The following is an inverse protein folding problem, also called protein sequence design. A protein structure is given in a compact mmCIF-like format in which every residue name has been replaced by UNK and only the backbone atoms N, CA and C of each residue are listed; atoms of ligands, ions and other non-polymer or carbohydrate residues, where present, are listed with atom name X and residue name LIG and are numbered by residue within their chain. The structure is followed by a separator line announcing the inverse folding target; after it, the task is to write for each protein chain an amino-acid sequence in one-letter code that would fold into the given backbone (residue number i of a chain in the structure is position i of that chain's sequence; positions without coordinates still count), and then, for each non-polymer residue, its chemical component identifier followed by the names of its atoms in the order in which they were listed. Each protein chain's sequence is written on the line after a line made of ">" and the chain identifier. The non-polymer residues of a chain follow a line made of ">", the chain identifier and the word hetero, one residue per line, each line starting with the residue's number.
data_IF_270164234316
#
_entry.id   IF_270164234316
#
_cell.length_a   1.000
_cell.length_b   1.000
_cell.length_c   1.000
_cell.angle_alpha   90.00
_cell.angle_beta   90.00
_cell.angle_gamma   90.00
#
_symmetry.space_group_name_H-M   'P 1'
#
loop_
_entity.id
_entity.type
_entity.pdbx_description
1 polymer ?
#
# COMPACT_ATOMS: atom_id res chain seq x y z
N UNK A 1 28.56 -11.12 -8.84
CA UNK A 1 28.34 -12.35 -8.02
C UNK A 1 27.73 -12.27 -6.75
N UNK A 2 26.87 -11.02 -6.47
CA UNK A 2 26.27 -10.33 -4.98
C UNK A 2 24.80 -9.98 -4.74
N UNK A 3 24.36 -10.20 -6.52
CA UNK A 3 22.89 -9.73 -6.43
C UNK A 3 22.08 -10.73 -6.85
N UNK A 4 22.13 -12.19 -6.48
CA UNK A 4 21.42 -13.12 -7.14
C UNK A 4 21.56 -13.87 -5.99
N UNK A 5 22.31 -13.80 -5.02
CA UNK A 5 22.26 -14.35 -3.03
C UNK A 5 20.71 -13.46 -2.41
N UNK A 6 20.89 -12.83 -2.67
CA UNK A 6 19.86 -11.62 -2.17
C UNK A 6 18.28 -12.43 -2.42
N UNK A 7 18.13 -12.19 -4.14
CA UNK A 7 17.12 -12.66 -4.44
C UNK A 7 16.49 -14.10 -3.73
N UNK A 8 17.38 -15.02 -4.05
CA UNK A 8 17.16 -16.16 -3.59
C UNK A 8 16.82 -16.54 -1.95
N UNK A 9 17.31 -15.62 -1.22
CA UNK A 9 17.35 -15.09 0.23
C UNK A 9 15.70 -14.72 0.59
N UNK A 10 15.24 -13.86 0.29
CA UNK A 10 13.74 -13.33 -0.15
C UNK A 10 12.58 -14.27 -0.44
N UNK A 11 12.91 -15.35 -1.22
CA UNK A 11 12.02 -15.78 -1.85
C UNK A 11 11.79 -17.35 -1.13
N UNK A 12 13.06 -17.50 -0.10
CA UNK A 12 13.18 -18.84 0.80
C UNK A 12 12.66 -18.35 2.20
N UNK A 13 12.61 -16.60 2.85
CA UNK A 13 11.89 -16.24 3.73
C UNK A 13 10.15 -16.13 3.25
N UNK A 14 9.80 -16.18 1.79
CA UNK A 14 8.68 -16.24 1.72
C UNK A 14 8.15 -17.49 2.21
N UNK A 15 7.89 -18.39 2.70
CA UNK A 15 6.71 -19.73 2.57
C UNK A 15 5.66 -19.37 1.78
N UNK A 16 5.47 -20.35 0.84
CA UNK A 16 4.40 -20.39 -0.27
C UNK A 16 3.07 -19.90 0.54
N UNK A 17 3.06 -18.65 -0.02
CA UNK A 17 2.11 -17.41 0.33
C UNK A 17 0.91 -18.22 -0.94
N UNK A 18 -0.62 -18.63 -0.16
CA UNK A 18 -1.12 -19.19 -1.14
C UNK A 18 -1.80 -18.43 -2.29
N UNK A 19 -1.14 -18.57 -3.60
CA UNK A 19 -1.83 -17.95 -4.95
C UNK A 19 -2.80 -16.94 -4.78
N UNK A 20 -4.11 -17.07 -4.28
CA UNK A 20 -5.36 -16.64 -4.03
C UNK A 20 -5.43 -15.69 -3.09
N UNK A 21 -4.12 -15.22 -2.80
CA UNK A 21 -4.30 -14.26 -1.08
C UNK A 21 -4.58 -12.98 -1.98
N UNK A 22 -5.96 -12.16 -1.56
CA UNK A 22 -6.28 -11.17 -2.10
C UNK A 22 -5.33 -9.63 -2.19
N UNK A 23 -4.41 -9.50 -0.98
CA UNK A 23 -3.15 -8.71 -1.18
C UNK A 23 -2.43 -8.92 -2.42
N UNK A 24 -1.77 -10.35 -3.41
CA UNK A 24 -1.39 -10.55 -4.51
C UNK A 24 -1.67 -8.89 -5.56
N UNK A 25 -3.22 -8.47 -5.45
CA UNK A 25 -3.75 -7.87 -6.37
C UNK A 25 -2.91 -6.16 -6.25
N UNK A 26 -2.36 -6.04 -5.07
CA UNK A 26 -1.45 -4.68 -4.77
C UNK A 26 -0.47 -4.94 -5.49
N UNK A 27 0.00 -6.28 -4.99
CA UNK A 27 1.74 -6.86 -5.15
C UNK A 27 1.87 -6.67 -6.59
N UNK A 28 0.94 -7.02 -7.75
CA UNK A 28 0.81 -7.09 -8.64
C UNK A 28 0.74 -6.17 -9.59
N UNK A 29 -0.19 -5.35 -9.13
CA UNK A 29 -0.30 -3.72 -9.17
C UNK A 29 1.18 -3.13 -9.08
N UNK A 30 1.68 -3.18 -7.98
CA UNK A 30 3.26 -2.29 -7.49
C UNK A 30 4.53 -3.08 -8.90
N UNK A 31 3.88 -4.40 -9.04
CA UNK A 31 5.02 -4.83 -10.34
C UNK A 31 4.61 -4.48 -11.22
N UNK A 32 3.15 -4.11 -11.96
CA UNK A 32 3.12 -3.42 -13.07
C UNK A 32 3.22 -2.20 -13.56
N UNK A 33 3.65 -1.20 -12.35
CA UNK A 33 4.00 0.07 -12.10
C UNK A 33 5.66 -0.26 -12.40
N UNK A 34 6.33 -0.80 -11.72
CA UNK A 34 7.68 -0.80 -11.90
C UNK A 34 8.10 -1.45 -13.42
N UNK A 35 7.27 -2.16 -14.41
CA UNK A 35 7.91 -2.73 -15.10
C UNK A 35 7.33 -2.19 -16.41
N UNK A 36 6.63 -1.18 -16.56
CA UNK A 36 5.65 -1.21 -17.74
C UNK A 36 5.06 0.27 -17.27
N UNK A 37 5.39 1.18 -16.03
CA UNK A 37 5.19 2.45 -15.87
C UNK A 37 5.45 3.51 -16.50
N UNK A 38 4.81 5.00 -17.00
CA UNK A 38 5.97 5.95 -17.42
C UNK A 38 6.24 6.75 -16.31
N UNK A 39 6.84 7.50 -16.37
CA UNK A 39 7.59 7.81 -15.60
C UNK A 39 6.90 9.86 -15.89
N UNK A 40 6.80 10.52 -14.90
CA UNK A 40 5.97 11.80 -14.77
C UNK A 40 6.51 12.77 -14.08
N UNK A 41 6.71 14.00 -14.07
CA UNK A 41 7.26 15.01 -13.08
C UNK A 41 6.27 15.20 -12.48
N UNK A 42 6.46 15.65 -11.13
CA UNK A 42 5.51 16.28 -10.00
C UNK A 42 5.29 17.35 -9.17
N UNK A 43 4.67 18.11 -8.17
CA UNK A 43 4.74 18.92 -7.66
C UNK A 43 5.56 18.98 -6.62
N UNK A 44 6.26 17.85 -6.41
CA UNK A 44 7.14 17.64 -4.98
C UNK A 44 8.75 17.78 -5.97
N UNK A 45 8.96 17.51 -7.52
CA UNK A 45 10.21 17.40 -7.85
C UNK A 45 11.00 16.59 -7.78
N UNK A 46 9.88 14.84 -6.91
CA UNK A 46 10.56 13.59 -7.09
C UNK A 46 10.38 12.81 -8.00
N UNK A 47 8.91 13.36 -9.18
CA UNK A 47 8.80 12.15 -10.02
C UNK A 47 7.74 10.99 -9.37
N UNK A 48 6.81 10.66 -10.40
CA UNK A 48 6.31 9.21 -10.25
C UNK A 48 6.15 8.29 -11.51
N UNK A 49 6.03 6.90 -11.31
CA UNK A 49 6.29 6.01 -12.00
C UNK A 49 4.59 5.24 -11.85
N UNK A 50 3.74 5.50 -12.65
CA UNK A 50 2.22 5.26 -12.66
C UNK A 50 1.80 4.53 -14.16
N UNK A 51 0.78 3.99 -14.07
CA UNK A 51 -0.28 2.70 -14.97
C UNK A 51 -1.54 3.71 -14.84
N UNK A 52 -2.35 3.74 -15.99
CA UNK A 52 -3.74 4.03 -15.86
C UNK A 52 -4.44 3.15 -15.53
N UNK A 53 -5.78 3.31 -15.40
CA UNK A 53 -6.95 2.69 -14.93
C UNK A 53 -6.94 1.47 -14.46
N UNK A 54 -6.40 1.25 -13.27
CA UNK A 54 -6.23 -0.28 -12.77
C UNK A 54 -6.83 -0.38 -11.71
N UNK A 55 -7.64 -1.20 -11.70
CA UNK A 55 -8.73 -2.25 -10.56
C UNK A 55 -8.49 -3.08 -9.87
N UNK A 56 -8.64 -3.21 -8.36
CA UNK A 56 -8.85 -4.28 -7.60
C UNK A 56 -10.00 -4.28 -6.75
N UNK A 57 -10.20 -5.37 -6.76
CA UNK A 57 -11.71 -6.02 -5.87
C UNK A 57 -11.48 -6.61 -4.95
N UNK A 58 -11.67 -6.40 -3.25
CA UNK A 58 -11.61 -6.97 -2.20
C UNK A 58 -13.12 -7.05 -1.41
N UNK A 59 -12.85 -8.75 -1.44
CA UNK A 59 -15.20 -9.03 -0.42
C UNK A 59 -14.54 -8.65 0.91
N UNK A 60 -15.51 -7.73 1.12
CA UNK A 60 -15.24 -7.17 2.90
C UNK A 60 -15.96 -8.33 3.43
N UNK A 61 -16.98 -8.92 2.79
CA UNK A 61 -17.67 -10.03 3.56
C UNK A 61 -16.52 -11.02 3.99
N UNK A 62 -15.67 -11.48 3.39
CA UNK A 62 -14.46 -12.27 3.70
C UNK A 62 -13.53 -11.70 4.72
N UNK A 63 -13.12 -10.60 5.23
CA UNK A 63 -12.11 -9.66 5.98
C UNK A 63 -11.90 -8.30 5.26
N UNK A 64 -10.97 -7.49 6.05
CA UNK A 64 -10.30 -6.05 5.72
C UNK A 64 -9.23 -6.35 5.19
N UNK A 65 -9.07 -5.51 4.04
CA UNK A 65 -8.09 -5.94 3.15
C UNK A 65 -6.98 -4.67 3.76
N UNK A 66 -6.48 -4.79 5.15
CA UNK A 66 -5.29 -4.87 5.20
C UNK A 66 -4.11 -5.32 5.06
N UNK A 67 -3.20 -4.38 4.56
CA UNK A 67 -1.96 -5.20 3.65
C UNK A 67 -1.03 -5.52 5.04
N UNK A 68 -0.67 -6.50 4.77
CA UNK A 68 0.01 -7.84 5.64
C UNK A 68 1.92 -7.68 5.88
N UNK A 69 1.79 -7.38 3.84
CA UNK A 69 3.40 -7.28 3.88
C UNK A 69 4.48 -6.13 4.15
N UNK A 70 3.51 -5.01 4.96
CA UNK A 70 4.21 -3.89 5.71
C UNK A 70 3.11 -3.46 7.13
N UNK A 71 3.52 -2.93 7.93
CA UNK A 71 2.64 -2.46 9.05
C UNK A 71 2.06 -1.55 8.41
N UNK A 72 1.03 -1.15 8.66
CA UNK A 72 0.09 -0.08 8.34
C UNK A 72 0.01 0.79 10.19
N UNK A 73 -0.27 2.49 9.92
CA UNK A 73 -0.32 2.91 11.38
C UNK A 73 -1.73 2.73 11.43
N UNK A 74 -2.52 2.54 11.30
CA UNK A 74 -4.05 1.69 11.50
C UNK A 74 -5.07 2.67 12.20
N UNK A 75 -4.03 3.20 13.67
CA UNK A 75 -4.71 3.89 14.53
C UNK A 75 -4.70 5.54 13.95
N UNK A 76 -3.91 6.28 12.84
CA UNK A 76 -4.00 7.16 12.35
C UNK A 76 -5.00 7.12 11.34
N UNK A 77 -5.47 6.03 10.58
CA UNK A 77 -6.22 5.99 9.71
C UNK A 77 -7.51 5.85 10.59
N UNK A 78 -8.15 5.58 11.10
CA UNK A 78 -9.03 5.36 11.95
C UNK A 78 -9.54 7.01 12.64
N UNK A 79 -8.59 7.55 13.25
CA UNK A 79 -8.66 8.70 14.09
C UNK A 79 -9.05 9.94 12.79
N UNK A 80 -8.28 9.95 11.56
CA UNK A 80 -8.45 10.37 10.29
C UNK A 80 -9.85 10.11 9.49
N UNK A 81 -10.23 9.11 9.95
CA UNK A 81 -11.36 8.99 9.30
C UNK A 81 -12.54 9.12 9.92
N UNK A 82 -12.83 9.34 11.21
CA UNK A 82 -13.57 10.12 12.78
C UNK A 82 -13.23 11.54 12.26
N UNK A 83 -12.50 11.97 12.17
CA UNK A 83 -12.47 13.46 12.09
C UNK A 83 -13.49 14.26 10.76
N UNK A 84 -13.40 13.06 9.55
CA UNK A 84 -13.65 13.09 8.47
C UNK A 84 -14.85 13.11 8.67
N UNK A 85 -15.78 12.69 9.52
CA UNK A 85 -17.29 11.90 9.70
C UNK A 85 -17.49 13.27 10.59
N UNK A 86 -16.48 13.55 11.65
CA UNK A 86 -16.92 14.83 12.05
C UNK A 86 -17.19 16.44 11.19
N UNK A 87 -16.88 15.88 9.83
CA UNK A 87 -16.52 17.44 9.36
C UNK A 87 -15.66 18.55 10.09
N UNK A 88 -14.49 17.96 10.31
CA UNK A 88 -13.70 19.54 11.14
C UNK A 88 -12.69 19.54 9.89
N UNK A 89 -12.04 20.67 9.94
CA UNK A 89 -10.84 21.01 9.43
C UNK A 89 -9.72 21.59 9.64
N UNK A 90 -10.18 21.36 10.97
CA UNK A 90 -8.91 21.66 12.20
C UNK A 90 -8.17 20.46 12.26
N UNK A 91 -7.27 20.39 12.29
CA UNK A 91 -5.85 19.76 12.09
C UNK A 91 -5.40 19.51 13.82
N UNK A 92 -5.48 20.16 14.42
CA UNK A 92 -5.64 20.26 16.04
C UNK A 92 -5.88 19.33 16.88
N UNK A 93 -7.15 18.68 16.75
CA UNK A 93 -7.76 17.57 17.02
C UNK A 93 -6.92 16.17 16.44
N UNK A 94 -6.35 16.04 15.58
CA UNK A 94 -5.50 15.41 15.04
C UNK A 94 -4.34 14.96 16.09
N UNK A 95 -3.35 16.46 16.02
CA UNK A 95 -2.36 16.45 16.69
C UNK A 95 -2.26 15.55 18.31
N UNK A 96 -3.34 16.24 19.09
CA UNK A 96 -4.09 15.62 20.14
C UNK A 96 -4.18 14.58 20.51
N UNK A 97 -4.50 13.38 19.48
CA UNK A 97 -5.17 12.63 19.58
C UNK A 97 -3.31 11.80 18.56
N UNK A 98 -2.36 12.42 18.74
CA UNK A 98 -1.53 11.55 18.02
C UNK A 98 -1.08 11.08 16.88
N UNK A 99 -2.02 11.88 15.79
CA UNK A 99 -1.80 12.32 14.66
C UNK A 99 -0.94 13.48 14.27
#
# INVERSE_FOLDING_TARGET
>A
MTAQFLAADIQARTGAVPADHPEWQYLNLLRDILDNGARRDDRTGTGTLGVFGRQMRFDLSKGFPVLTTKKLHLRSIIVELLWFLRGETNIGWLKENGV
#
